data_IF_056721139186
#
_entry.id   IF_056721139186
#
_cell.length_a   1.000
_cell.length_b   1.000
_cell.length_c   1.000
_cell.angle_alpha   90.00
_cell.angle_beta   90.00
_cell.angle_gamma   90.00
#
_symmetry.space_group_name_H-M   'P 1'
#
loop_
_entity.id
_entity.type
_entity.pdbx_description
1 polymer ?
#
# COMPACT_ATOMS: atom_id res chain seq x y z
N UNK A 1 -12.05 -14.40 9.18
CA UNK A 1 -11.22 -14.41 10.67
C UNK A 1 -9.58 -15.11 10.34
N UNK A 2 -9.21 -14.79 9.58
CA UNK A 2 -7.53 -14.92 9.18
C UNK A 2 -7.18 -14.10 10.18
N UNK A 3 -6.53 -14.21 11.41
CA UNK A 3 -5.83 -13.67 12.43
C UNK A 3 -4.65 -12.73 11.81
N UNK A 4 -4.54 -11.45 11.62
CA UNK A 4 -3.25 -10.95 11.57
C UNK A 4 -2.22 -11.51 10.85
N UNK A 5 -1.87 -12.28 9.92
CA UNK A 5 -0.68 -12.87 9.34
C UNK A 5 0.79 -12.50 10.41
N UNK A 6 0.54 -13.14 11.26
CA UNK A 6 2.13 -12.73 12.45
C UNK A 6 2.18 -11.05 12.47
N UNK A 7 0.98 -10.76 13.32
CA UNK A 7 0.98 -8.67 13.81
C UNK A 7 1.14 -8.03 12.72
N UNK A 8 1.15 -7.95 11.70
CA UNK A 8 0.70 -7.44 10.32
C UNK A 8 -0.43 -6.88 10.32
N UNK A 9 -1.01 -5.75 10.28
CA UNK A 9 -2.44 -5.46 9.86
C UNK A 9 -2.76 -4.34 8.47
N UNK A 10 -1.88 -4.23 7.68
CA UNK A 10 -2.07 -3.93 5.95
C UNK A 10 0.02 -3.93 5.67
N UNK A 11 -0.36 -3.08 4.52
CA UNK A 11 0.70 -3.37 3.39
C UNK A 11 0.77 -2.11 2.83
N UNK A 12 2.08 -1.07 2.54
CA UNK A 12 2.11 0.07 2.25
C UNK A 12 3.29 -0.41 0.69
N UNK A 13 2.87 0.24 0.10
CA UNK A 13 3.76 0.52 -1.49
C UNK A 13 3.91 1.70 -1.74
N UNK A 14 5.36 1.72 -1.87
CA UNK A 14 6.06 2.94 -2.62
C UNK A 14 5.84 2.80 -4.19
N UNK A 15 4.91 2.90 -4.72
CA UNK A 15 4.94 3.35 -6.54
C UNK A 15 5.94 4.23 -6.97
N UNK A 16 7.21 3.39 -7.82
CA UNK A 16 7.56 4.56 -8.48
C UNK A 16 7.89 4.42 -9.79
N UNK A 17 8.09 5.17 -10.74
CA UNK A 17 8.12 5.41 -12.03
C UNK A 17 9.33 4.62 -12.62
N UNK A 18 10.40 5.57 -12.19
CA UNK A 18 11.98 5.24 -12.51
C UNK A 18 13.05 5.77 -11.07
N UNK A 19 13.88 5.55 -10.96
CA UNK A 19 14.96 5.13 -9.75
C UNK A 19 16.03 6.53 -10.01
N UNK A 20 15.59 6.88 -11.19
CA UNK A 20 16.78 7.88 -11.66
C UNK A 20 15.75 9.71 -11.68
N UNK A 21 14.60 9.79 -11.81
CA UNK A 21 13.51 10.85 -11.91
C UNK A 21 12.78 10.81 -10.67
N UNK A 22 12.96 10.08 -9.51
CA UNK A 22 12.47 10.24 -8.18
C UNK A 22 10.99 10.78 -8.06
N UNK A 23 10.29 10.51 -9.03
CA UNK A 23 8.90 10.20 -8.95
C UNK A 23 7.86 9.11 -8.34
N UNK A 24 7.25 9.28 -7.06
CA UNK A 24 6.60 8.43 -6.39
C UNK A 24 5.22 9.46 -6.75
N UNK A 25 4.23 7.63 -6.41
CA UNK A 25 2.83 8.09 -6.14
C UNK A 25 2.51 7.94 -4.95
N UNK A 26 1.50 9.18 -4.96
CA UNK A 26 1.26 9.58 -3.28
C UNK A 26 -0.62 9.56 -4.13
N UNK A 27 -1.52 8.70 -3.12
CA UNK A 27 -2.59 8.58 -3.29
C UNK A 27 -3.90 9.68 -2.18
N UNK A 28 -4.62 10.58 -2.47
CA UNK A 28 -5.44 11.66 -1.70
C UNK A 28 -7.02 11.00 -1.86
N UNK A 29 -6.98 10.88 -0.20
CA UNK A 29 -8.43 10.70 0.26
C UNK A 29 -9.10 11.89 0.96
N UNK A 30 -9.95 11.54 2.04
CA UNK A 30 -10.87 12.39 2.48
C UNK A 30 -10.06 12.26 4.09
N UNK A 31 -8.70 11.63 4.29
CA UNK A 31 -8.15 11.39 4.97
C UNK A 31 -6.78 12.15 4.86
N UNK A 32 -6.63 13.38 3.91
CA UNK A 32 -5.44 13.65 3.32
C UNK A 32 -4.50 12.97 2.55
N UNK A 33 -2.90 13.02 2.05
CA UNK A 33 -2.42 12.45 1.48
C UNK A 33 -1.45 11.35 1.67
N UNK A 34 -1.39 10.06 1.57
CA UNK A 34 -0.46 9.34 2.25
C UNK A 34 -0.01 8.18 0.86
N UNK A 35 0.68 7.74 1.07
CA UNK A 35 1.29 6.15 0.21
C UNK A 35 0.39 5.33 0.14
N UNK A 36 0.30 4.81 -1.19
CA UNK A 36 -0.55 3.61 -1.66
C UNK A 36 -0.21 2.29 -1.06
N UNK A 37 -1.15 2.03 -0.49
CA UNK A 37 -1.39 0.38 -0.14
C UNK A 37 -2.80 0.55 1.20
N UNK A 38 -3.15 -0.63 1.66
CA UNK A 38 -4.12 -0.44 2.54
C UNK A 38 -4.54 -1.54 3.46
N UNK A 39 -5.37 -1.92 4.13
CA UNK A 39 -5.84 -2.93 5.08
C UNK A 39 -5.63 -4.41 4.31
N UNK A 40 -5.22 -5.66 5.11
CA UNK A 40 -5.34 -7.07 4.92
C UNK A 40 -7.07 -7.27 4.76
N UNK A 41 -7.61 -7.72 3.92
CA UNK A 41 -9.00 -8.17 3.87
C UNK A 41 -8.35 -9.65 4.15
N UNK A 42 -9.88 -10.52 4.41
CA UNK A 42 -9.94 -11.83 4.53
C UNK A 42 -9.96 -13.07 3.53
N UNK A 43 -9.71 -12.38 2.20
CA UNK A 43 -9.57 -13.13 0.82
C UNK A 43 -8.07 -13.10 0.35
N UNK A 44 -7.42 -12.21 0.81
CA UNK A 44 -6.28 -12.19 0.80
C UNK A 44 -5.18 -13.25 1.32
N UNK A 45 -4.81 -14.22 0.80
CA UNK A 45 -3.60 -15.23 1.14
C UNK A 45 -2.24 -14.72 1.68
N UNK A 46 -1.75 -13.89 1.26
CA UNK A 46 -0.38 -13.25 1.31
C UNK A 46 -0.53 -11.94 1.76
N UNK A 47 0.33 -11.23 2.26
CA UNK A 47 0.93 -9.64 2.65
C UNK A 47 0.94 -8.97 0.82
N UNK A 48 1.51 -9.57 -0.15
CA UNK A 48 1.44 -9.66 -1.22
C UNK A 48 0.44 -9.56 -1.90
N UNK A 49 -0.16 -10.83 -1.99
CA UNK A 49 -2.17 -10.29 -2.74
C UNK A 49 -2.77 -9.59 -2.12
N UNK A 50 -2.51 -8.78 -0.67
CA UNK A 50 -3.25 -7.59 -0.53
C UNK A 50 -2.51 -6.27 -1.18
N UNK A 51 -1.22 -6.31 -1.36
CA UNK A 51 -0.49 -5.23 -2.24
C UNK A 51 -1.06 -5.03 -3.47
N UNK A 52 -1.05 -6.44 -4.05
CA UNK A 52 -1.37 -6.28 -5.77
C UNK A 52 -2.95 -5.31 -5.94
N UNK A 53 -3.68 -5.92 -4.77
CA UNK A 53 -5.13 -5.34 -4.52
C UNK A 53 -5.17 -4.22 -4.17
N UNK A 54 -4.48 -3.31 -3.41
CA UNK A 54 -4.52 -2.31 -2.91
C UNK A 54 -4.21 -1.25 -4.64
N UNK A 55 -2.73 -2.28 -5.08
CA UNK A 55 -2.27 -1.24 -6.22
C UNK A 55 -3.24 -0.84 -7.36
N UNK A 56 -4.09 -1.99 -7.06
CA UNK A 56 -4.88 -2.43 -8.60
C UNK A 56 -6.28 -1.29 -8.23
N UNK A 57 -6.63 -1.30 -6.79
CA UNK A 57 -7.58 -0.59 -6.13
C UNK A 57 -7.83 1.40 -6.57
N UNK A 58 -6.39 1.57 -5.91
CA UNK A 58 -6.08 2.75 -6.07
C UNK A 58 -5.50 3.03 -7.46
N UNK A 59 -4.60 2.78 -7.85
CA UNK A 59 -3.54 3.27 -8.89
C UNK A 59 -4.46 2.44 -10.09
N UNK A 60 -5.15 1.34 -10.47
CA UNK A 60 -5.69 0.86 -11.58
C UNK A 60 -4.31 0.13 -12.59
N UNK A 61 -3.40 -0.40 -11.47
CA UNK A 61 -2.27 -0.84 -11.80
C UNK A 61 -2.61 -2.33 -11.65
N UNK A 62 -1.98 -3.34 -12.77
CA UNK A 62 -2.27 -4.82 -12.51
C UNK A 62 -0.91 -5.19 -12.28
N UNK A 63 -1.49 -6.42 -11.46
CA UNK A 63 0.08 -7.29 -11.01
C UNK A 63 1.25 -7.52 -12.45
N UNK A 64 0.89 -7.61 -13.77
CA UNK A 64 1.58 -7.59 -14.92
C UNK A 64 2.54 -6.27 -15.16
N UNK A 65 1.92 -5.45 -14.70
CA UNK A 65 2.42 -3.81 -14.59
C UNK A 65 2.90 -3.48 -13.73
N UNK A 66 3.88 -3.93 -13.22
CA UNK A 66 4.85 -3.67 -11.76
C UNK A 66 4.96 -4.87 -11.01
N UNK A 67 6.30 -4.26 -10.63
CA UNK A 67 7.38 -5.65 -10.11
C UNK A 67 7.75 -4.91 -8.26
N UNK A 68 7.53 -5.79 -7.47
CA UNK A 68 7.25 -5.59 -6.09
C UNK A 68 8.69 -5.71 -5.86
N UNK A 69 9.55 -5.06 -5.02
CA UNK A 69 10.78 -5.60 -3.92
C UNK A 69 10.37 -5.18 -2.58
N UNK A 70 10.27 -6.53 -1.92
CA UNK A 70 9.98 -6.54 -0.31
C UNK A 70 11.48 -5.52 0.28
N UNK A 71 11.22 -4.64 1.10
CA UNK A 71 12.29 -3.90 2.30
C UNK A 71 12.28 -4.68 3.35
N UNK A 72 13.73 -4.18 3.84
CA UNK A 72 13.78 -4.25 5.54
C UNK A 72 12.84 -3.11 6.53
N UNK A 73 12.31 -2.29 5.73
CA UNK A 73 11.33 -1.19 6.77
C UNK A 73 9.57 -1.72 6.83
N UNK A 74 9.70 -1.23 8.28
CA UNK A 74 7.65 -1.16 8.39
C UNK A 74 7.51 -0.11 9.23
N UNK A 75 6.20 0.53 8.75
CA UNK A 75 5.74 1.79 9.43
C UNK A 75 4.86 1.03 10.83
N UNK A 76 5.12 1.16 11.91
CA UNK A 76 4.97 1.10 13.08
C UNK A 76 3.77 1.90 13.81
N UNK A 77 2.60 1.49 14.33
CA UNK A 77 1.75 2.81 14.68
C UNK A 77 0.65 2.56 15.79
N UNK A 78 0.22 3.10 16.82
CA UNK A 78 -1.15 3.29 17.46
C UNK A 78 -2.32 3.96 16.69
N UNK A 79 -3.33 3.64 16.43
CA UNK A 79 -4.29 4.70 16.15
C UNK A 79 -4.76 5.21 17.78
N UNK A 80 -4.46 6.57 17.34
CA UNK A 80 -4.97 7.51 18.47
C UNK A 80 -5.91 8.03 18.95
N UNK A 81 -7.39 7.56 18.16
CA UNK A 81 -8.34 8.03 18.57
C UNK A 81 -9.40 7.11 17.24
N UNK A 82 -10.63 7.19 18.75
CA UNK A 82 -12.17 6.63 18.56
C UNK A 82 -12.72 7.03 16.86
N UNK A 83 -12.16 7.34 15.95
CA UNK A 83 -12.65 7.83 14.69
C UNK A 83 -13.59 6.82 13.70
N UNK A 84 -12.97 5.12 14.04
CA UNK A 84 -13.23 4.05 13.11
C UNK A 84 -14.06 2.56 14.06
N UNK A 85 -13.66 2.94 15.08
CA UNK A 85 -13.85 1.60 16.38
C UNK A 85 -12.07 1.08 16.47
N UNK A 86 -11.31 1.75 15.55
CA UNK A 86 -9.92 0.77 15.98
C UNK A 86 -9.01 1.60 16.86
N UNK A 87 -9.69 1.86 17.83
CA UNK A 87 -8.96 2.32 19.13
C UNK A 87 -8.08 0.80 19.74
N UNK A 88 -7.23 1.68 20.37
CA UNK A 88 -5.77 0.81 20.69
C UNK A 88 -5.36 0.02 19.77
N UNK A 89 -5.53 -0.48 18.64
CA UNK A 89 -5.29 -1.11 17.69
C UNK A 89 -3.59 -0.61 17.24
N UNK A 90 -2.84 -1.84 17.50
CA UNK A 90 -1.41 -1.55 17.26
C UNK A 90 -1.37 -2.19 15.76
N UNK A 91 -0.67 -1.51 14.52
CA UNK A 91 -0.39 -1.41 13.37
C UNK A 91 1.28 -2.02 12.96
N UNK A 92 1.26 -2.65 12.55
CA UNK A 92 2.83 -2.83 11.44
C UNK A 92 2.19 -2.96 10.18
N UNK A 93 2.72 -2.10 9.18
CA UNK A 93 2.93 -2.45 7.74
C UNK A 93 4.32 -2.32 7.44
N UNK A 94 4.97 -3.95 6.62
CA UNK A 94 5.87 -3.84 5.75
C UNK A 94 5.60 -2.91 4.75
N UNK A 95 6.90 -2.08 4.15
CA UNK A 95 6.84 -1.06 2.94
C UNK A 95 7.40 -1.98 2.36
N UNK A 96 7.04 -1.49 0.64
CA UNK A 96 7.56 -2.32 -0.44
C UNK A 96 7.82 -1.22 -1.21
N UNK A 97 8.86 -1.72 -2.16
CA UNK A 97 9.05 -0.48 -3.28
C UNK A 97 8.73 -1.37 -4.42
N UNK A 98 7.91 -0.70 -5.34
CA UNK A 98 7.19 -0.68 -6.19
C UNK A 98 7.74 -0.22 -8.11
N UNK A 99 8.06 -0.76 -8.56
CA UNK A 99 8.26 -0.26 -9.72
C UNK A 99 6.84 -0.30 -10.87
N UNK A 100 6.57 -0.09 -11.41
CA UNK A 100 5.70 0.69 -12.60
C UNK A 100 6.43 0.28 -14.05
N UNK A 101 6.23 -0.68 -14.39
CA UNK A 101 6.43 -1.32 -16.08
C UNK A 101 5.54 -0.09 -16.78
N UNK A 102 6.18 1.02 -18.15
CA UNK A 102 6.18 1.46 -18.62
C UNK A 102 5.56 2.87 -17.83
N UNK A 103 5.38 3.86 -18.72
CA UNK A 103 5.46 4.88 -18.38
C UNK A 103 3.87 5.45 -18.06
N UNK A 104 2.75 4.58 -17.60
CA UNK A 104 1.54 4.33 -17.22
C UNK A 104 0.87 5.15 -16.46
N UNK A 105 2.20 5.42 -15.05
CA UNK A 105 1.87 6.47 -14.21
C UNK A 105 1.89 8.09 -14.74
N UNK A 106 2.15 8.56 -15.60
CA UNK A 106 2.24 9.77 -16.15
C UNK A 106 0.91 9.87 -16.78
N UNK A 107 -0.33 8.72 -16.69
CA UNK A 107 -1.32 9.19 -17.21
C UNK A 107 -2.15 9.06 -16.19
N UNK A 108 -1.87 8.50 -14.95
CA UNK A 108 -2.55 8.36 -14.02
C UNK A 108 -2.91 9.64 -12.96
N UNK A 109 -3.54 10.73 -13.71
CA UNK A 109 -3.98 11.79 -12.84
C UNK A 109 -5.47 11.12 -12.04
N UNK A 110 -4.56 11.16 -10.99
CA UNK A 110 -6.07 10.94 -10.05
C UNK A 110 -6.83 11.82 -9.48
N UNK A 111 -8.32 11.69 -9.99
CA UNK A 111 -9.45 12.46 -9.55
C UNK A 111 -9.78 12.75 -7.97
#
# INVERSE_FOLDING_TARGET
>A
MLKQINNYSGVVGVVYLDEEVKKFAIVHSKRGFSLPGGGFDDEDASIEDGLYREIKEELGLDIKDVEIKKTDLTEEFKYDSNKDGREDQYVIRPIYLVKAKNNKLSSVIMK
#
